data_IF_836759591614
#
_entry.id   IF_836759591614
#
_cell.length_a   1.000
_cell.length_b   1.000
_cell.length_c   1.000
_cell.angle_alpha   90.00
_cell.angle_beta   90.00
_cell.angle_gamma   90.00
#
_symmetry.space_group_name_H-M   'P 1'
#
loop_
_entity.id
_entity.type
_entity.pdbx_description
1 polymer ?
#
# COMPACT_ATOMS: atom_id res chain seq x y z
N UNK A 1 -13.07 -7.92 -21.06
CA UNK A 1 -12.05 -7.96 -20.94
C UNK A 1 -12.15 -9.60 -20.42
N UNK A 2 -11.22 -10.73 -21.10
CA UNK A 2 -10.71 -11.96 -20.28
C UNK A 2 -10.58 -12.21 -19.16
N UNK A 3 -10.57 -12.78 -18.26
CA UNK A 3 -10.60 -13.21 -16.85
C UNK A 3 -8.82 -13.35 -17.08
N UNK A 4 -8.35 -13.85 -17.53
CA UNK A 4 -6.54 -13.69 -18.21
C UNK A 4 -6.04 -12.45 -18.45
N UNK A 5 -6.93 -11.48 -19.40
CA UNK A 5 -6.11 -10.60 -18.95
C UNK A 5 -6.39 -9.58 -18.17
N UNK A 6 -7.41 -9.42 -17.02
CA UNK A 6 -7.49 -9.04 -16.18
C UNK A 6 -6.55 -9.26 -15.05
N UNK A 7 -6.27 -10.32 -15.03
CA UNK A 7 -5.29 -10.76 -14.13
C UNK A 7 -3.82 -10.61 -14.70
N UNK A 8 -3.52 -10.62 -15.98
CA UNK A 8 -1.89 -10.00 -16.41
C UNK A 8 -2.40 -8.39 -15.90
N UNK A 9 -3.43 -7.85 -16.04
CA UNK A 9 -3.15 -6.32 -15.73
C UNK A 9 -2.97 -6.19 -14.61
N UNK A 10 -3.50 -6.65 -13.34
CA UNK A 10 -3.88 -6.92 -12.51
C UNK A 10 -2.28 -7.25 -11.45
N UNK A 11 -1.58 -8.30 -12.27
CA UNK A 11 0.05 -8.50 -12.20
C UNK A 11 0.89 -7.01 -12.22
N UNK A 12 0.64 -6.48 -13.34
CA UNK A 12 1.51 -5.58 -13.77
C UNK A 12 1.23 -4.62 -13.00
N UNK A 13 -0.09 -4.48 -12.42
CA UNK A 13 -0.60 -3.24 -11.13
C UNK A 13 0.61 -3.81 -10.10
N UNK A 14 0.38 -4.47 -9.90
CA UNK A 14 1.28 -5.01 -8.42
C UNK A 14 2.48 -4.56 -8.22
N UNK A 15 3.66 -5.10 -9.77
CA UNK A 15 4.75 -4.77 -9.72
C UNK A 15 5.11 -2.98 -9.96
N UNK A 16 4.10 -2.41 -10.73
CA UNK A 16 3.95 -0.81 -10.68
C UNK A 16 3.98 -0.35 -8.78
N UNK A 17 2.93 -1.18 -8.19
CA UNK A 17 3.02 -0.39 -6.81
C UNK A 17 4.22 -0.85 -6.18
N UNK A 18 5.22 -1.91 -6.33
CA UNK A 18 6.25 -2.31 -5.99
C UNK A 18 7.17 -1.12 -6.34
N UNK A 19 7.47 -0.96 -7.59
CA UNK A 19 8.10 -0.10 -7.63
C UNK A 19 8.48 1.09 -7.38
N UNK A 20 6.64 1.91 -7.20
CA UNK A 20 6.44 3.38 -7.18
C UNK A 20 6.54 3.60 -5.23
N UNK A 21 7.05 2.17 -4.52
CA UNK A 21 7.22 2.28 -2.96
C UNK A 21 8.31 2.64 -2.90
N UNK A 22 9.37 2.03 -4.10
CA UNK A 22 10.99 1.97 -3.75
C UNK A 22 10.99 3.70 -4.40
N UNK A 23 10.40 4.38 -5.14
CA UNK A 23 10.30 5.96 -5.66
C UNK A 23 9.40 6.37 -4.68
N UNK A 24 9.02 6.38 -4.17
CA UNK A 24 8.22 6.92 -2.33
C UNK A 24 9.43 6.96 -1.90
N UNK A 25 10.07 5.67 -1.71
CA UNK A 25 11.22 5.74 -0.60
C UNK A 25 12.42 6.68 -0.61
N UNK A 26 12.69 7.04 -1.81
CA UNK A 26 14.05 7.41 -2.73
C UNK A 26 13.57 9.11 -1.70
N UNK A 27 12.58 9.62 -3.00
CA UNK A 27 11.97 11.01 -2.42
C UNK A 27 12.25 11.27 -1.47
N UNK A 28 11.08 10.40 -0.23
CA UNK A 28 10.99 10.86 0.88
C UNK A 28 12.11 10.73 1.39
N UNK A 29 12.97 9.68 1.98
CA UNK A 29 14.12 9.62 2.72
C UNK A 29 15.16 10.37 2.45
N UNK A 30 15.58 10.73 0.96
CA UNK A 30 16.47 11.55 0.49
C UNK A 30 15.60 13.25 0.25
N UNK A 31 15.10 13.56 0.01
CA UNK A 31 14.45 14.70 -0.23
C UNK A 31 13.32 15.75 0.74
N UNK A 32 11.97 14.87 0.82
CA UNK A 32 11.36 15.38 1.49
C UNK A 32 11.60 15.25 3.10
N UNK A 33 12.03 14.28 3.90
CA UNK A 33 12.77 14.29 5.08
C UNK A 33 14.14 15.42 5.10
N UNK A 34 14.79 15.24 4.38
CA UNK A 34 15.68 16.47 4.56
C UNK A 34 15.35 17.82 4.36
N UNK A 35 14.72 18.21 3.69
CA UNK A 35 14.22 19.25 3.40
C UNK A 35 12.49 19.56 3.24
N UNK A 36 11.81 19.98 4.75
CA UNK A 36 10.43 19.66 4.56
C UNK A 36 10.12 20.87 3.81
N UNK A 37 10.64 22.01 3.10
CA UNK A 37 10.08 22.86 2.47
C UNK A 37 10.21 22.92 0.85
N UNK A 38 10.63 21.38 0.61
CA UNK A 38 10.82 20.86 -1.08
C UNK A 38 9.27 20.71 -1.29
N UNK A 39 8.50 21.74 -1.35
CA UNK A 39 6.88 21.13 -2.15
C UNK A 39 7.41 20.33 -3.45
N UNK A 40 8.19 20.40 -4.42
CA UNK A 40 7.99 19.31 -5.73
C UNK A 40 8.25 18.01 -5.03
N UNK A 41 9.64 17.88 -4.49
CA UNK A 41 9.68 16.27 -3.74
C UNK A 41 8.53 16.17 -2.94
N UNK A 42 7.91 16.72 -2.00
CA UNK A 42 6.54 16.73 -1.59
C UNK A 42 5.26 16.03 -2.52
N UNK A 43 4.88 16.50 -3.42
CA UNK A 43 4.38 16.22 -4.24
C UNK A 43 4.61 15.29 -5.16
N UNK A 44 5.64 14.76 -5.68
CA UNK A 44 6.02 13.54 -6.50
C UNK A 44 6.11 12.47 -5.13
N UNK A 45 6.58 12.47 -4.15
CA UNK A 45 6.36 11.34 -2.89
C UNK A 45 4.72 11.10 -2.79
N UNK A 46 3.92 12.01 -2.73
CA UNK A 46 2.13 12.05 -3.07
C UNK A 46 2.23 11.51 -3.82
N UNK A 47 2.32 11.60 -5.60
CA UNK A 47 1.81 11.37 -6.51
C UNK A 47 1.54 9.92 -6.38
N UNK A 48 3.28 9.56 -5.91
CA UNK A 48 3.38 7.79 -6.04
C UNK A 48 2.83 7.57 -5.10
N UNK A 49 1.68 8.07 -3.68
CA UNK A 49 1.06 7.04 -3.00
C UNK A 49 -0.37 7.20 -4.00
N UNK A 50 -0.69 8.21 -4.28
CA UNK A 50 -1.82 8.30 -5.56
C UNK A 50 -2.17 7.29 -6.66
N UNK A 51 -1.05 7.08 -7.24
CA UNK A 51 -0.68 6.31 -8.55
C UNK A 51 -0.58 4.43 -7.93
N UNK A 52 -0.80 4.71 -6.49
CA UNK A 52 -0.32 3.11 -6.19
C UNK A 52 -2.10 3.19 -5.95
N UNK A 53 -2.39 3.84 -5.33
CA UNK A 53 -3.92 3.93 -4.62
C UNK A 53 -4.63 3.14 -5.91
N UNK A 54 -4.31 3.82 -7.25
CA UNK A 54 -5.17 3.56 -8.57
C UNK A 54 -4.94 2.35 -8.96
N UNK A 55 -3.76 1.73 -9.14
CA UNK A 55 -2.79 0.16 -9.61
C UNK A 55 -3.29 -0.73 -8.27
N UNK A 56 -3.52 -0.26 -7.24
CA UNK A 56 -4.00 -1.31 -5.87
C UNK A 56 -5.91 -1.68 -6.50
N UNK A 57 -6.23 -0.97 -7.01
CA UNK A 57 -7.57 -1.16 -7.39
C UNK A 57 -7.73 -2.68 -8.14
N UNK A 58 -7.19 -2.95 -8.90
CA UNK A 58 -6.75 -4.06 -10.12
C UNK A 58 -6.21 -4.96 -9.08
N UNK A 59 -5.01 -5.25 -8.66
CA UNK A 59 -4.59 -5.93 -8.02
C UNK A 59 -5.69 -6.20 -6.91
N UNK A 60 -6.21 -5.68 -6.02
CA UNK A 60 -7.17 -5.99 -5.11
C UNK A 60 -7.97 -7.07 -5.28
N UNK A 61 -8.55 -6.72 -5.84
CA UNK A 61 -9.90 -7.55 -7.07
C UNK A 61 -8.89 -8.73 -7.02
N UNK A 62 -8.51 -8.91 -7.72
CA UNK A 62 -7.68 -10.05 -8.54
C UNK A 62 -7.10 -10.90 -7.46
N UNK A 63 -6.65 -10.04 -6.35
CA UNK A 63 -6.37 -11.21 -4.76
C UNK A 63 -7.25 -11.81 -4.43
N UNK A 64 -8.39 -10.64 -4.09
CA UNK A 64 -9.88 -11.79 -3.65
C UNK A 64 -10.30 -12.44 -4.11
N UNK A 65 -10.39 -12.68 -5.56
CA UNK A 65 -10.69 -13.51 -6.56
C UNK A 65 -9.85 -14.89 -6.45
N UNK A 66 -8.83 -14.81 -5.68
CA UNK A 66 -8.10 -16.08 -5.73
C UNK A 66 -8.04 -16.73 -3.94
N UNK A 67 -8.69 -15.86 -3.15
CA UNK A 67 -9.12 -16.51 -1.90
C UNK A 67 -10.85 -16.66 -1.80
N UNK A 68 -11.06 -17.45 -1.19
CA UNK A 68 -12.20 -18.00 -1.59
C UNK A 68 -13.36 -18.04 -0.23
N UNK A 69 -14.26 -18.01 0.03
CA UNK A 69 -15.01 -17.88 1.06
C UNK A 69 -15.98 -16.01 1.52
N UNK A 70 -15.68 -16.23 2.71
CA UNK A 70 -15.87 -14.66 3.29
C UNK A 70 -14.73 -13.75 3.19
N UNK A 71 -12.96 -14.69 3.58
CA UNK A 71 -11.76 -13.89 3.33
C UNK A 71 -11.86 -13.20 2.07
N UNK A 72 -11.94 -13.70 1.22
CA UNK A 72 -11.79 -13.46 -0.59
C UNK A 72 -12.82 -11.79 -0.64
N UNK A 73 -13.89 -12.08 -0.30
CA UNK A 73 -14.93 -11.20 0.04
C UNK A 73 -14.64 -9.94 0.52
N UNK A 74 -14.09 -10.17 1.80
CA UNK A 74 -13.88 -8.91 2.38
C UNK A 74 -12.14 -8.69 1.60
N UNK A 75 -11.23 -9.03 1.59
CA UNK A 75 -10.26 -8.68 0.88
C UNK A 75 -10.54 -7.55 0.03
N UNK A 76 -11.59 -7.84 -1.10
CA UNK A 76 -11.99 -7.41 -1.67
C UNK A 76 -12.37 -5.76 -1.63
N UNK A 77 -13.60 -5.99 -0.99
CA UNK A 77 -14.67 -5.01 -0.17
C UNK A 77 -13.30 -3.70 0.15
N UNK A 78 -12.47 -4.36 1.75
CA UNK A 78 -11.97 -3.59 2.00
C UNK A 78 -10.47 -3.09 1.39
N UNK A 79 -9.96 -4.34 0.33
CA UNK A 79 -8.88 -3.65 -0.24
C UNK A 79 -9.45 -2.63 -1.26
N UNK A 80 -10.46 -2.60 -2.14
CA UNK A 80 -10.83 -1.76 -2.92
C UNK A 80 -11.32 -0.08 -1.86
N UNK A 81 -11.54 -0.28 -1.01
CA UNK A 81 -11.89 0.97 -0.21
C UNK A 81 -10.68 1.39 0.14
N UNK A 82 -9.64 0.53 0.75
CA UNK A 82 -8.39 1.63 1.07
C UNK A 82 -7.81 2.20 -0.12
N UNK A 83 -7.95 1.19 -1.12
CA UNK A 83 -6.89 1.90 -2.63
C UNK A 83 -7.48 2.83 -2.95
N UNK A 84 -9.37 3.12 -2.81
CA UNK A 84 -9.48 4.21 -3.51
C UNK A 84 -9.15 5.58 -2.48
N UNK A 85 -9.46 5.20 -1.08
CA UNK A 85 -9.29 6.27 -0.24
C UNK A 85 -7.39 6.81 -0.56
N UNK A 86 -6.80 5.75 -0.40
CA UNK A 86 -5.22 6.27 -0.79
C UNK A 86 -4.83 6.64 -1.83
N UNK A 87 -5.72 6.57 -2.91
CA UNK A 87 -5.83 7.21 -4.13
C UNK A 87 -5.78 8.60 -4.13
N UNK A 88 -6.94 9.20 -3.37
CA UNK A 88 -7.68 10.00 -3.30
C UNK A 88 -7.15 11.11 -2.23
N UNK A 89 -6.35 10.58 -1.43
CA UNK A 89 -5.33 11.42 -0.79
C UNK A 89 -3.51 11.81 -1.26
N UNK A 90 -3.11 10.81 -1.87
CA UNK A 90 -2.29 11.21 -2.42
C UNK A 90 -2.47 12.02 -3.65
N UNK A 91 -3.76 11.60 -4.63
CA UNK A 91 -3.59 12.68 -5.58
C UNK A 91 -4.11 14.04 -5.03
N UNK A 92 -4.75 14.36 -3.91
CA UNK A 92 -4.76 15.91 -3.32
C UNK A 92 -3.99 16.25 -2.83
N UNK A 93 -2.93 15.64 -1.81
CA UNK A 93 -1.58 16.11 -1.35
C UNK A 93 -0.93 16.11 -2.50
N UNK A 94 -0.73 15.61 -3.61
CA UNK A 94 0.05 15.83 -4.64
C UNK A 94 0.11 17.21 -5.54
N UNK A 95 -1.31 17.37 -5.42
CA UNK A 95 -1.93 18.73 -6.17
C UNK A 95 -1.14 19.60 -5.35
N UNK A 96 -1.99 19.79 -3.98
CA UNK A 96 -1.91 20.79 -2.93
C UNK A 96 -0.26 21.37 -2.44
N UNK A 97 0.55 20.50 -2.60
CA UNK A 97 2.07 20.45 -2.63
C UNK A 97 2.68 21.52 -4.00
N UNK A 98 1.86 20.88 -5.17
CA UNK A 98 2.30 21.48 -6.20
C UNK A 98 2.10 22.88 -6.40
N UNK A 99 0.78 23.13 -5.85
CA UNK A 99 0.24 24.41 -5.47
C UNK A 99 1.04 25.16 -4.71
N UNK A 100 2.08 25.15 -3.77
CA UNK A 100 2.59 25.21 -2.63
C UNK A 100 1.40 25.80 -1.71
N UNK A 101 0.65 24.67 -1.17
CA UNK A 101 -0.43 24.88 -0.53
C UNK A 101 -0.04 23.95 0.95
N UNK A 102 -0.46 24.77 1.87
CA UNK A 102 -0.40 23.81 3.61
C UNK A 102 -1.07 22.55 3.11
N UNK A 103 -0.72 21.50 2.87
CA UNK A 103 -1.04 20.39 3.10
C UNK A 103 -1.46 19.81 4.79
N UNK A 104 -2.41 18.86 4.84
CA UNK A 104 -2.71 18.84 5.99
C UNK A 104 -1.83 17.25 6.16
N UNK A 105 -0.73 16.69 7.05
CA UNK A 105 -0.35 15.68 7.23
C UNK A 105 -1.09 14.92 7.28
N UNK A 106 -1.03 13.26 7.27
CA UNK A 106 -1.68 12.12 7.14
C UNK A 106 -1.66 11.90 8.44
N UNK A 107 -2.83 11.40 9.18
CA UNK A 107 -2.78 11.56 10.62
C UNK A 107 -3.65 10.29 10.95
N UNK A 108 -3.62 9.65 11.64
CA UNK A 108 -4.87 8.25 12.48
C UNK A 108 -5.97 8.57 12.45
N UNK A 109 -5.83 10.10 12.68
CA UNK A 109 -7.73 10.32 12.80
C UNK A 109 -8.26 10.72 11.22
N UNK A 110 -7.17 10.85 10.18
CA UNK A 110 -7.93 11.25 8.89
C UNK A 110 -7.86 10.14 8.20
N UNK A 111 -9.53 10.14 7.64
CA UNK A 111 -9.69 8.75 6.93
C UNK A 111 -8.70 8.32 5.72
N UNK A 112 -7.78 9.55 5.57
CA UNK A 112 -6.84 8.91 4.52
C UNK A 112 -5.99 8.68 4.90
N UNK A 113 -5.41 8.67 6.03
CA UNK A 113 -4.34 7.99 7.20
C UNK A 113 -4.68 6.47 7.52
N UNK A 114 -6.08 6.68 7.43
CA UNK A 114 -6.37 5.03 7.85
C UNK A 114 -6.68 4.09 7.04
N UNK A 115 -6.68 4.28 5.95
CA UNK A 115 -6.62 3.82 4.96
C UNK A 115 -5.27 3.44 4.53
N UNK A 116 -4.48 4.34 4.46
CA UNK A 116 -3.30 4.39 3.87
C UNK A 116 -2.39 3.39 5.08
N UNK A 117 -2.70 3.17 6.34
CA UNK A 117 -1.59 2.03 7.09
C UNK A 117 -2.39 1.17 7.66
N UNK A 118 -3.61 2.09 8.47
CA UNK A 118 -4.48 0.92 9.44
C UNK A 118 -5.19 -0.10 8.34
N UNK A 119 -5.92 0.43 6.85
CA UNK A 119 -6.58 -0.92 6.40
C UNK A 119 -5.76 -1.87 5.92
N UNK A 120 -4.67 -1.12 5.08
CA UNK A 120 -3.64 -1.63 4.54
C UNK A 120 -3.23 -2.76 5.44
N UNK A 121 -2.80 -2.17 6.58
CA UNK A 121 -2.07 -3.48 7.49
C UNK A 121 -3.44 -4.86 7.59
N UNK A 122 -4.02 -3.84 8.18
CA UNK A 122 -5.74 -5.59 8.38
C UNK A 122 -5.68 -6.30 6.79
N UNK A 123 -5.32 -5.78 5.76
CA UNK A 123 -6.02 -6.02 4.89
C UNK A 123 -4.61 -7.48 4.49
N UNK A 124 -3.52 -6.84 4.60
CA UNK A 124 -2.14 -7.99 4.29
C UNK A 124 -2.06 -8.88 5.80
N UNK A 125 -2.84 -8.69 6.94
CA UNK A 125 -3.07 -9.42 7.79
C UNK A 125 -4.42 -10.36 7.56
N UNK A 126 -5.40 -10.07 7.00
CA UNK A 126 -6.14 -11.13 6.11
C UNK A 126 -5.84 -11.80 5.30
N UNK A 127 -4.74 -11.09 4.32
CA UNK A 127 -4.61 -11.62 3.45
C UNK A 127 -3.20 -13.09 3.73
N UNK A 128 -2.39 -12.67 4.57
CA UNK A 128 -1.49 -13.44 4.90
C UNK A 128 -2.23 -14.85 5.77
N UNK A 129 -3.22 -14.86 6.67
CA UNK A 129 -3.93 -15.46 7.40
C UNK A 129 -4.33 -16.67 6.36
N UNK A 130 -5.03 -15.84 5.62
CA UNK A 130 -6.09 -16.46 4.11
C UNK A 130 -5.35 -17.63 3.52
N UNK A 131 -3.84 -16.80 3.39
CA UNK A 131 -3.07 -18.43 2.65
C UNK A 131 -2.36 -19.00 3.25
N UNK A 132 -2.39 -18.84 4.35
CA UNK A 132 -1.73 -19.98 5.27
C UNK A 132 -3.30 -21.05 6.07
N UNK A 133 -3.98 -20.61 5.69
CA UNK A 133 -5.34 -21.59 5.70
C UNK A 133 -5.38 -22.56 4.11
N UNK A 134 -5.01 -22.38 3.29
CA UNK A 134 -4.89 -22.63 2.18
C UNK A 134 -5.35 -22.18 0.93
N UNK A 135 -4.75 -21.55 0.35
CA UNK A 135 -4.93 -20.82 -0.89
C UNK A 135 -3.81 -21.16 -2.50
N UNK A 136 -4.33 -20.76 -3.40
CA UNK A 136 -3.20 -21.18 -4.52
C UNK A 136 -1.84 -19.80 -4.52
N UNK A 137 -2.03 -19.19 -3.51
CA UNK A 137 -0.56 -18.43 -3.39
C UNK A 137 -0.13 -19.31 -2.63
N UNK A 138 1.76 -19.12 -2.78
CA UNK A 138 2.76 -19.34 -2.25
C UNK A 138 2.59 -19.37 -0.77
N UNK A 139 3.22 -20.08 0.41
CA UNK A 139 2.99 -20.04 1.65
C UNK A 139 4.02 -18.72 2.31
N UNK A 140 5.02 -18.59 1.43
CA UNK A 140 5.95 -17.45 2.08
C UNK A 140 5.42 -16.26 1.79
N UNK A 141 4.85 -15.87 0.87
CA UNK A 141 4.01 -14.69 0.65
C UNK A 141 3.21 -14.58 1.80
N UNK A 142 2.45 -15.56 2.07
CA UNK A 142 1.66 -15.57 3.76
C UNK A 142 2.59 -14.77 4.80
N UNK A 143 3.19 -14.89 4.74
CA UNK A 143 4.58 -14.47 5.70
C UNK A 143 5.18 -13.34 5.80
N UNK A 144 5.52 -12.72 4.40
CA UNK A 144 5.58 -11.52 3.93
C UNK A 144 4.02 -11.00 4.01
N UNK A 145 3.46 -10.83 3.89
CA UNK A 145 2.04 -10.30 4.04
C UNK A 145 1.21 -10.12 5.83
N UNK A 146 1.69 -11.38 6.64
CA UNK A 146 1.60 -10.81 7.75
C UNK A 146 2.51 -9.62 8.50
N UNK A 147 4.04 -10.16 8.45
CA UNK A 147 4.97 -9.49 8.81
C UNK A 147 4.66 -7.86 8.31
N UNK A 148 4.14 -7.82 7.37
CA UNK A 148 3.85 -6.46 6.55
C UNK A 148 2.59 -5.62 7.18
N UNK A 149 1.75 -6.72 7.22
CA UNK A 149 0.27 -5.99 7.92
C UNK A 149 0.38 -5.67 9.21
N UNK A 150 1.15 -6.21 10.44
CA UNK A 150 1.46 -6.10 11.56
C UNK A 150 2.31 -5.20 11.71
N UNK A 151 3.47 -4.54 10.71
CA UNK A 151 4.21 -3.05 10.50
C UNK A 151 3.44 -1.93 10.47
N UNK A 152 2.55 -2.06 8.84
CA UNK A 152 1.56 -1.41 8.53
C UNK A 152 0.91 -0.83 10.34
N UNK A 153 -0.03 -2.10 10.93
CA UNK A 153 -0.41 -1.31 11.87
C UNK A 153 0.07 -0.77 13.06
N UNK A 154 1.17 -1.32 13.15
CA UNK A 154 2.01 -0.14 14.48
C UNK A 154 2.57 0.87 13.48
N UNK A 155 2.62 0.94 12.32
CA UNK A 155 2.86 2.17 11.83
C UNK A 155 2.02 3.23 12.16
N UNK A 156 0.55 3.06 11.70
CA UNK A 156 -0.35 3.68 12.40
C UNK A 156 -0.98 4.12 13.71
N UNK A 157 -0.38 3.01 14.19
CA UNK A 157 -0.81 3.41 16.23
C UNK A 157 0.79 4.44 16.42
N UNK A 158 1.64 4.32 15.98
CA UNK A 158 3.29 4.93 15.92
C UNK A 158 2.54 6.67 15.21
N UNK A 159 1.88 6.68 14.30
CA UNK A 159 1.34 8.10 13.73
C UNK A 159 0.31 8.42 14.66
N UNK A 160 -0.38 8.00 15.54
CA UNK A 160 -1.24 8.26 16.03
C UNK A 160 -1.11 8.79 17.45
N UNK A 161 0.21 8.16 17.98
CA UNK A 161 0.84 8.48 19.27
C UNK A 161 1.67 9.49 19.35
N UNK A 162 2.11 9.66 17.86
CA UNK A 162 3.58 11.13 17.81
C UNK A 162 4.67 10.28 17.58
N UNK A 163 4.94 8.36 17.85
CA UNK A 163 5.97 7.90 18.17
C UNK A 163 7.32 8.55 16.99
N UNK A 164 7.86 9.16 16.58
CA UNK A 164 9.00 9.49 15.55
C UNK A 164 10.16 8.66 15.27
N UNK A 165 10.37 8.18 15.71
CA UNK A 165 11.19 7.09 15.75
C UNK A 165 10.38 5.66 15.37
N UNK A 166 9.56 5.25 15.99
CA UNK A 166 9.13 3.90 15.58
C UNK A 166 7.95 4.52 13.98
N UNK A 167 7.68 5.83 13.79
CA UNK A 167 7.15 5.83 12.06
C UNK A 167 8.68 6.01 11.18
N UNK A 168 9.39 6.02 11.96
CA UNK A 168 10.69 6.26 10.81
C UNK A 168 10.97 4.69 10.27
N UNK A 169 10.85 3.77 11.69
CA UNK A 169 11.38 2.28 11.46
C UNK A 169 10.92 1.60 10.73
N UNK A 170 9.30 2.00 11.04
CA UNK A 170 8.15 1.13 10.58
C UNK A 170 8.00 1.11 9.00
N UNK A 171 7.98 2.89 8.85
CA UNK A 171 7.79 3.23 7.90
C UNK A 171 8.05 2.62 5.92
N UNK A 172 10.07 3.26 6.76
CA UNK A 172 11.15 2.74 6.59
C UNK A 172 10.55 1.27 5.56
N UNK A 173 10.53 0.40 6.91
CA UNK A 173 10.60 -1.28 6.48
C UNK A 173 9.64 -1.47 5.76
N UNK A 174 7.79 -1.04 5.60
CA UNK A 174 7.38 -1.09 4.63
C UNK A 174 7.25 -0.73 3.60
N UNK A 175 8.38 0.77 3.15
CA UNK A 175 8.30 1.36 2.13
C UNK A 175 9.28 1.14 1.42
N UNK A 176 10.71 0.28 1.83
CA UNK A 176 11.39 -0.06 1.17
C UNK A 176 12.13 -1.70 1.18
N UNK A 177 11.18 -2.24 1.62
CA UNK A 177 11.50 -3.57 2.05
C UNK A 177 10.09 -4.34 2.00
N UNK A 178 9.35 -4.33 2.53
CA UNK A 178 7.98 -5.31 3.20
C UNK A 178 7.11 -4.83 2.14
N UNK A 179 6.55 -3.53 1.80
CA UNK A 179 5.69 -3.32 0.74
C UNK A 179 6.24 -3.72 -0.90
N UNK A 180 7.59 -3.49 -1.03
CA UNK A 180 7.62 -4.07 -2.18
C UNK A 180 7.59 -5.41 -2.68
N UNK A 181 8.37 -5.97 -1.43
CA UNK A 181 8.59 -7.37 -1.57
C UNK A 181 7.18 -8.21 -1.39
N UNK A 182 6.16 -7.80 -1.02
CA UNK A 182 5.06 -8.42 -0.59
C UNK A 182 4.13 -8.04 -2.45
N UNK A 183 4.25 -6.44 -2.44
CA UNK A 183 3.68 -6.50 -4.11
C UNK A 183 4.14 -6.78 -5.29
N UNK A 184 5.75 -7.37 -5.01
CA UNK A 184 6.14 -8.11 -6.61
C UNK A 184 6.09 -9.57 -6.15
N UNK A 185 5.99 -9.84 -5.26
CA UNK A 185 5.32 -11.33 -4.78
C UNK A 185 3.76 -11.73 -5.83
N UNK A 186 3.30 -10.62 -5.08
CA UNK A 186 1.94 -10.92 -5.62
C UNK A 186 1.51 -10.95 -6.92
N UNK A 187 2.24 -9.97 -7.81
CA UNK A 187 2.66 -9.94 -9.18
C UNK A 187 3.25 -11.13 -9.76
N UNK A 188 4.13 -11.20 -9.40
CA UNK A 188 4.79 -12.83 -9.42
C UNK A 188 3.63 -13.96 -9.90
N UNK A 189 2.99 -14.23 -8.67
CA UNK A 189 2.13 -15.23 -8.53
C UNK A 189 0.80 -15.19 -8.82
N UNK A 190 0.49 -14.04 -9.91
CA UNK A 190 -0.39 -14.29 -10.40
C UNK A 190 -0.24 -13.83 -12.25
N UNK A 191 0.90 -14.15 -12.51
CA UNK A 191 1.42 -14.74 -13.95
C UNK A 191 1.58 -15.96 -14.09
N UNK A 192 2.38 -16.70 -12.81
CA UNK A 192 2.31 -18.19 -12.68
C UNK A 192 1.14 -19.15 -12.45
N UNK A 193 -0.30 -18.68 -12.46
CA UNK A 193 -1.11 -19.14 -12.09
C UNK A 193 -2.51 -18.80 -13.81
#
# INVERSE_FOLDING_TARGET
>A
MTDANFRRTASWCAFGIAALSLFYAVVFLGFVRTDASNTTASALANGFIGLSGILATFAVIAVGDRVDGAAGRWLRVVGVGWALLSAAHGVSAAISDAQGLATSAISATDPRGLATFGLAGLWSIVLGLAIRSGTSFPRGLGMVALVNGVDLVVLFLATATGAGTLILVTGGLASVILGPLQWAWIGRAMIEA
#
